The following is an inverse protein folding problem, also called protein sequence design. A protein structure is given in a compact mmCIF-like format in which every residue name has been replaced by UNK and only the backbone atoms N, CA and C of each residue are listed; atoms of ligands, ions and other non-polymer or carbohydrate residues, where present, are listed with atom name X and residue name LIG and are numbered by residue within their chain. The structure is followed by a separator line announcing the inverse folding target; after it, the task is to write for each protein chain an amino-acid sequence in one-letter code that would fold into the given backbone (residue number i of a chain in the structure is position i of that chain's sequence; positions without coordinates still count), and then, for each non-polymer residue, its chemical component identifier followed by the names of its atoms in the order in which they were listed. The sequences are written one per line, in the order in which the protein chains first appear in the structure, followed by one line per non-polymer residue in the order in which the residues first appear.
data_IF_285690438864
#
_entry.id   IF_285690438864
#
_cell.length_a   1.000
_cell.length_b   1.000
_cell.length_c   1.000
_cell.angle_alpha   90.00
_cell.angle_beta   90.00
_cell.angle_gamma   90.00
#
_symmetry.space_group_name_H-M   'P 1'
#
loop_
_entity.id
_entity.type
_entity.pdbx_description
1 polymer ?
#
# COMPACT_ATOMS: atom_id res chain seq x y z
N UNK A 1 -0.50 18.12 17.21
CA UNK A 1 0.00 17.27 15.95
C UNK A 1 0.84 16.42 15.94
N UNK A 2 0.91 15.33 14.81
CA UNK A 2 1.30 14.34 15.24
C UNK A 2 2.28 14.55 13.86
N UNK A 3 3.70 14.11 14.45
CA UNK A 3 4.91 14.52 13.53
C UNK A 3 4.60 13.19 11.85
N UNK A 4 4.97 13.92 10.85
CA UNK A 4 4.89 12.95 9.55
C UNK A 4 5.49 11.54 9.64
N UNK A 5 6.75 11.37 10.06
CA UNK A 5 7.58 10.25 10.57
C UNK A 5 6.77 9.70 11.35
N UNK A 6 5.69 9.51 12.51
CA UNK A 6 5.06 8.86 12.91
C UNK A 6 3.84 8.40 12.53
N UNK A 7 3.17 8.89 11.64
CA UNK A 7 2.02 8.57 10.57
C UNK A 7 2.35 7.59 9.50
N UNK A 8 4.04 7.98 8.75
CA UNK A 8 4.34 7.09 7.83
C UNK A 8 4.70 5.20 8.48
N UNK A 9 5.49 6.16 9.96
CA UNK A 9 5.55 4.14 10.43
C UNK A 9 4.62 3.51 10.86
N UNK A 10 3.14 4.49 11.48
CA UNK A 10 2.10 3.34 11.68
C UNK A 10 1.35 3.18 9.91
N UNK A 11 1.02 3.89 9.16
CA UNK A 11 0.85 3.36 7.69
C UNK A 11 1.30 2.41 7.07
N UNK A 12 2.61 2.25 7.40
CA UNK A 12 3.71 1.31 6.85
C UNK A 12 3.19 -0.32 6.95
N UNK A 13 2.36 -0.12 8.27
CA UNK A 13 1.96 -1.29 8.89
C UNK A 13 1.48 -2.54 7.94
N UNK A 14 0.38 -1.68 6.95
CA UNK A 14 -0.24 -2.03 6.45
C UNK A 14 0.55 -2.71 4.86
N UNK A 15 1.80 -2.37 4.50
CA UNK A 15 2.69 -2.57 3.30
C UNK A 15 3.12 -4.15 3.65
N UNK A 16 3.92 -5.12 2.80
CA UNK A 16 4.59 -5.67 2.74
C UNK A 16 5.72 -5.38 3.46
N UNK A 17 6.43 -6.01 3.82
CA UNK A 17 7.83 -5.48 4.65
C UNK A 17 8.67 -5.17 3.72
N UNK A 18 8.99 -5.64 2.39
CA UNK A 18 9.90 -5.58 1.36
C UNK A 18 10.15 -4.01 0.79
N UNK A 19 8.49 -3.65 0.62
CA UNK A 19 7.98 -2.57 0.25
C UNK A 19 8.34 -0.75 0.92
N UNK A 20 9.41 -0.66 0.80
CA UNK A 20 10.46 0.54 1.40
C UNK A 20 9.58 2.09 0.71
N UNK A 21 9.06 2.40 1.79
CA UNK A 21 8.05 3.89 1.63
C UNK A 21 8.54 4.80 2.09
N UNK A 22 9.06 6.12 2.03
CA UNK A 22 9.90 7.75 2.57
C UNK A 22 8.68 8.23 3.28
N UNK A 23 7.97 8.07 2.72
CA UNK A 23 6.45 8.69 3.00
C UNK A 23 5.10 9.01 2.84
N UNK A 24 3.61 9.06 3.53
CA UNK A 24 2.71 9.04 3.03
C UNK A 24 2.59 10.76 2.54
N UNK A 25 2.01 10.40 1.20
CA UNK A 25 1.55 11.55 0.75
C UNK A 25 0.01 11.48 1.28
N UNK A 26 -0.16 12.68 1.28
CA UNK A 26 -1.50 13.35 2.09
C UNK A 26 -1.51 14.51 1.17
N UNK A 27 -2.20 14.31 0.23
CA UNK A 27 -2.34 15.74 -1.04
C UNK A 27 -4.63 15.27 -0.75
N UNK A 28 -4.80 16.57 -0.02
CA UNK A 28 -6.32 17.25 -0.06
C UNK A 28 -6.39 16.33 0.52
N UNK A 29 -6.06 15.72 1.62
CA UNK A 29 -6.94 15.43 2.91
C UNK A 29 -7.18 16.41 3.71
N UNK A 30 -8.34 16.92 4.05
CA UNK A 30 -8.64 17.53 5.04
C UNK A 30 -7.70 17.36 6.63
N UNK A 31 -7.29 18.38 7.69
CA UNK A 31 -7.01 18.02 8.65
C UNK A 31 -7.70 16.73 10.07
N UNK A 32 -8.74 16.95 9.38
CA UNK A 32 -10.23 16.49 10.26
C UNK A 32 -9.84 14.91 10.12
N UNK A 33 -9.58 14.50 8.74
CA UNK A 33 -9.75 12.93 8.32
C UNK A 33 -8.15 12.72 8.48
N UNK A 34 -6.79 13.63 8.45
CA UNK A 34 -5.57 13.10 9.29
C UNK A 34 -5.95 13.29 10.72
N UNK A 35 -6.63 13.73 11.17
CA UNK A 35 -6.62 13.30 12.60
C UNK A 35 -7.52 12.23 12.56
N UNK A 36 -8.25 11.94 12.28
CA UNK A 36 -9.10 10.27 12.49
C UNK A 36 -8.76 9.00 11.99
N UNK A 37 -7.06 9.33 11.14
CA UNK A 37 -6.27 8.30 10.37
C UNK A 37 -4.87 8.29 11.79
N UNK A 38 -5.00 9.53 12.46
CA UNK A 38 -3.91 9.75 13.61
C UNK A 38 -4.33 9.40 15.09
N UNK A 39 -5.40 9.18 15.28
CA UNK A 39 -6.10 8.41 16.70
C UNK A 39 -5.84 7.13 16.37
N UNK A 40 -5.83 6.23 17.84
CA UNK A 40 -5.82 4.85 17.63
C UNK A 40 -7.66 4.56 17.26
N UNK A 41 -7.19 4.27 16.10
CA UNK A 41 -8.26 3.19 15.14
C UNK A 41 -9.91 4.00 15.35
N UNK A 42 -10.39 5.13 15.01
CA UNK A 42 -11.38 5.36 14.50
C UNK A 42 -11.66 4.79 13.38
N UNK A 43 -12.22 3.21 13.37
CA UNK A 43 -12.42 2.38 12.28
C UNK A 43 -12.72 2.69 11.21
N UNK A 44 -12.49 2.97 10.42
CA UNK A 44 -12.86 3.51 8.97
C UNK A 44 -13.61 2.29 8.26
N UNK A 45 -14.53 2.32 7.79
CA UNK A 45 -14.98 1.23 6.98
C UNK A 45 -14.49 0.83 5.34
N UNK A 46 -13.49 2.44 5.29
CA UNK A 46 -12.92 2.20 4.09
C UNK A 46 -12.32 3.10 3.88
N UNK A 47 -11.51 3.01 3.19
CA UNK A 47 -10.13 4.22 2.82
C UNK A 47 -9.41 4.24 1.64
N UNK A 48 -8.32 5.14 1.66
CA UNK A 48 -6.96 4.80 0.86
C UNK A 48 -5.36 5.42 1.82
N UNK A 49 -4.91 5.05 1.32
CA UNK A 49 -3.19 5.44 1.69
C UNK A 49 -2.34 5.39 0.46
N UNK A 50 -1.86 6.63 -0.08
CA UNK A 50 -1.05 6.85 -0.82
C UNK A 50 0.80 7.01 -0.35
N UNK A 51 1.40 6.59 -0.55
CA UNK A 51 2.82 6.39 -0.18
C UNK A 51 3.61 6.59 -1.38
N UNK A 52 4.77 7.59 -0.84
CA UNK A 52 6.08 7.63 -1.69
C UNK A 52 7.21 6.05 -1.93
N UNK A 53 6.98 5.51 -2.55
CA UNK A 53 8.09 4.48 -3.14
C UNK A 53 9.38 4.96 -2.66
N UNK A 54 10.18 4.22 -1.82
CA UNK A 54 11.51 4.43 -2.00
C UNK A 54 12.60 4.33 -2.65
N UNK A 55 13.11 5.33 -3.09
CA UNK A 55 14.36 4.69 -4.42
C UNK A 55 14.86 3.50 -4.84
N UNK A 56 15.08 2.60 -3.47
CA UNK A 56 16.05 1.48 -3.33
C UNK A 56 14.55 0.52 -3.54
N UNK A 57 13.30 0.60 -3.37
CA UNK A 57 12.23 0.37 -4.37
C UNK A 57 11.89 0.12 -5.58
N UNK A 58 12.04 0.77 -6.08
CA UNK A 58 12.26 1.65 -7.17
C UNK A 58 13.22 0.67 -8.04
N UNK A 59 14.43 0.88 -7.44
CA UNK A 59 15.56 0.14 -8.57
C UNK A 59 15.46 -1.33 -8.33
N UNK A 60 14.62 -2.33 -7.02
CA UNK A 60 14.62 -3.30 -7.07
C UNK A 60 13.49 -3.91 -8.01
N UNK A 61 12.05 -3.25 -7.99
CA UNK A 61 11.41 -3.17 -8.98
C UNK A 61 11.69 -3.07 -10.54
N UNK A 62 12.92 -2.65 -10.90
CA UNK A 62 13.50 -2.21 -12.35
C UNK A 62 14.00 -3.62 -12.44
N UNK A 63 15.15 -3.76 -11.13
CA UNK A 63 16.18 -4.73 -11.72
C UNK A 63 15.87 -6.15 -11.97
N UNK A 64 14.81 -6.94 -10.77
CA UNK A 64 14.18 -7.84 -10.54
C UNK A 64 12.83 -8.14 -10.06
N UNK A 65 12.22 -7.15 -11.31
CA UNK A 65 10.23 -7.40 -10.38
C UNK A 65 9.85 -8.51 -10.73
N UNK A 66 9.87 -9.90 -10.94
CA UNK A 66 9.38 -11.11 -10.69
C UNK A 66 9.88 -11.31 -9.52
N UNK A 67 10.98 -11.30 -9.35
CA UNK A 67 12.10 -11.76 -7.79
C UNK A 67 11.38 -10.90 -6.30
N UNK A 68 11.65 -9.93 -6.48
CA UNK A 68 11.24 -8.72 -5.64
C UNK A 68 9.67 -8.64 -5.44
N UNK A 69 8.60 -9.20 -6.60
CA UNK A 69 7.38 -9.27 -6.20
C UNK A 69 7.17 -9.98 -5.77
N UNK A 70 7.52 -11.67 -5.80
CA UNK A 70 7.57 -12.66 -4.83
C UNK A 70 8.28 -12.52 -3.21
N UNK A 71 9.23 -12.09 -3.72
CA UNK A 71 9.83 -11.67 -2.03
C UNK A 71 8.87 -11.28 -0.95
N UNK A 72 8.64 -9.80 -1.94
CA UNK A 72 7.68 -8.93 -1.16
C UNK A 72 5.87 -9.65 -0.74
N UNK A 73 5.69 -10.68 -1.55
CA UNK A 73 4.78 -11.41 -1.25
C UNK A 73 5.13 -11.79 0.19
N UNK A 74 5.95 -12.70 0.34
CA UNK A 74 6.68 -13.63 1.71
C UNK A 74 7.15 -12.66 2.67
N UNK A 75 7.78 -11.88 2.38
CA UNK A 75 8.19 -10.97 3.81
C UNK A 75 6.78 -10.31 4.41
N UNK A 76 7.65 -10.24 6.10
CA UNK A 76 6.28 -10.34 7.27
C UNK A 76 7.43 -9.72 8.77
N UNK A 77 6.85 -8.61 8.94
CA UNK A 77 7.11 -8.38 10.11
C UNK A 77 5.73 -7.66 10.53
N UNK A 78 5.33 -7.81 11.78
CA UNK A 78 5.23 -7.15 13.02
C UNK A 78 4.38 -6.43 13.15
N UNK A 79 2.65 -7.24 12.74
CA UNK A 79 1.59 -7.00 13.82
C UNK A 79 1.82 -7.81 14.96
N UNK A 80 1.78 -7.07 16.15
CA UNK A 80 2.07 -7.81 17.38
C UNK A 80 1.36 -9.19 17.73
N UNK A 81 1.05 -9.79 18.68
CA UNK A 81 0.67 -11.05 19.62
C UNK A 81 -0.68 -10.89 18.86
N UNK A 82 -1.52 -10.23 18.75
CA UNK A 82 -3.21 -10.19 19.03
C UNK A 82 -3.70 -9.79 17.37
N UNK A 83 -2.64 -9.91 16.28
CA UNK A 83 -3.67 -9.98 14.87
C UNK A 83 -2.79 -10.15 13.47
N UNK A 84 -3.44 -11.14 13.22
CA UNK A 84 -3.07 -11.77 11.83
C UNK A 84 -2.87 -10.97 11.08
N UNK A 85 -1.06 -11.02 10.59
CA UNK A 85 -0.60 -10.22 9.45
C UNK A 85 -1.25 -10.20 8.27
N UNK A 86 -1.64 -9.24 7.45
CA UNK A 86 -2.39 -9.29 6.04
C UNK A 86 -1.26 -9.67 4.87
N UNK A 87 -1.46 -11.03 4.67
CA UNK A 87 -1.40 -11.88 3.87
C UNK A 87 -1.81 -11.15 2.55
N UNK A 88 -0.97 -11.43 0.86
CA UNK A 88 -1.65 -11.15 -0.18
C UNK A 88 -1.47 -12.04 -1.09
N UNK A 89 -2.48 -11.84 -2.10
CA UNK A 89 -2.19 -12.80 -3.04
C UNK A 89 -1.20 -12.61 -4.32
N UNK A 90 -0.81 -13.40 -5.49
CA UNK A 90 0.15 -13.03 -6.33
C UNK A 90 0.01 -11.21 -6.85
N UNK A 91 0.95 -10.77 -6.85
CA UNK A 91 1.04 -9.78 -8.03
C UNK A 91 0.76 -9.88 -9.23
N UNK A 92 -0.02 -9.52 -9.62
CA UNK A 92 -0.44 -9.09 -11.28
C UNK A 92 0.16 -7.89 -12.16
N UNK A 93 0.65 -8.27 -12.84
CA UNK A 93 1.63 -7.11 -13.62
C UNK A 93 0.00 -6.57 -14.65
N UNK A 94 0.27 -5.60 -14.26
CA UNK A 94 -0.48 -4.50 -15.71
C UNK A 94 0.10 -3.52 -16.55
N UNK A 95 0.14 -3.21 -17.35
CA UNK A 95 0.39 -2.06 -18.27
C UNK A 95 1.56 -2.59 -18.55
N UNK A 96 2.40 -1.93 -19.50
CA UNK A 96 3.65 -2.25 -19.85
C UNK A 96 4.53 -0.63 -19.90
N UNK A 97 6.39 -0.46 -19.84
CA UNK A 97 6.74 0.98 -19.78
C UNK A 97 6.09 1.85 -18.70
N UNK A 98 6.14 3.26 -18.97
CA UNK A 98 5.62 4.04 -17.62
C UNK A 98 4.44 3.93 -17.39
N UNK A 99 3.40 3.03 -18.26
CA UNK A 99 2.15 2.85 -17.74
C UNK A 99 2.31 1.36 -16.81
N UNK A 100 2.79 0.84 -16.51
CA UNK A 100 3.25 -0.64 -15.90
C UNK A 100 3.17 -0.61 -14.08
N UNK A 101 2.39 -1.25 -13.50
CA UNK A 101 1.57 -0.89 -12.41
C UNK A 101 2.00 -2.64 -12.17
N UNK A 102 1.79 -3.01 -10.76
CA UNK A 102 1.38 -3.82 -9.77
C UNK A 102 0.62 -3.94 -9.05
N UNK A 103 -0.67 -5.39 -9.18
CA UNK A 103 -1.83 -4.75 -8.05
C UNK A 103 -1.33 -6.47 -6.67
N UNK A 104 -1.84 -5.88 -6.06
CA UNK A 104 -1.94 -7.39 -5.16
C UNK A 104 -3.11 -7.13 -4.23
N UNK A 105 -4.00 -8.05 -3.64
CA UNK A 105 -5.13 -8.13 -3.01
C UNK A 105 -4.86 -8.48 -1.59
N UNK A 106 -5.42 -8.13 -0.20
CA UNK A 106 -5.39 -8.95 0.71
C UNK A 106 -6.00 -10.28 0.59
N UNK A 107 -5.81 -11.33 1.47
CA UNK A 107 -6.20 -12.65 0.93
C UNK A 107 -7.79 -12.63 1.66
N UNK A 108 -7.87 -11.58 2.29
CA UNK A 108 -9.20 -11.64 2.80
C UNK A 108 -10.03 -11.15 1.68
N UNK A 109 -9.47 -10.24 1.02
CA UNK A 109 -10.48 -9.30 -0.57
C UNK A 109 -11.04 -8.02 0.26
N UNK A 110 -10.45 -7.72 1.00
CA UNK A 110 -11.08 -6.12 2.03
C UNK A 110 -9.99 -5.23 1.75
N UNK A 111 -8.54 -5.38 1.26
CA UNK A 111 -7.50 -4.49 0.37
C UNK A 111 -6.99 -4.84 -0.49
N UNK A 112 -5.82 -3.79 -1.05
CA UNK A 112 -5.66 -3.60 -2.39
C UNK A 112 -4.33 -3.05 -2.51
N UNK A 113 -3.65 -3.36 -2.83
CA UNK A 113 -1.75 -2.65 -3.04
C UNK A 113 -1.62 -2.56 -4.63
N UNK A 114 -1.39 -1.41 -4.93
CA UNK A 114 -1.06 -1.22 -5.92
C UNK A 114 0.29 -0.28 -6.34
N UNK A 115 1.47 -0.51 -6.80
CA UNK A 115 2.80 -0.27 -7.32
C UNK A 115 2.67 0.14 -8.40
N UNK A 116 2.99 1.92 -8.34
CA UNK A 116 3.42 2.65 -9.64
C UNK A 116 4.85 2.76 -9.71
N UNK A 117 5.51 2.37 -9.93
CA UNK A 117 7.11 2.64 -10.02
C UNK A 117 7.28 3.52 -10.98
N UNK A 118 6.74 3.91 -11.95
CA UNK A 118 7.03 5.35 -12.85
C UNK A 118 6.73 6.47 -11.94
N UNK A 119 5.33 6.31 -11.26
CA UNK A 119 5.25 7.32 -10.44
C UNK A 119 5.92 7.70 -9.28
N UNK A 120 6.95 6.89 -9.09
CA UNK A 120 7.36 6.42 -7.51
C UNK A 120 6.38 6.32 -6.08
N UNK A 121 5.16 5.71 -6.46
CA UNK A 121 4.07 5.98 -5.57
C UNK A 121 3.60 4.36 -5.27
N UNK A 122 2.70 4.09 -3.94
CA UNK A 122 2.33 3.02 -3.92
C UNK A 122 0.42 3.10 -3.92
N UNK A 123 -0.27 2.68 -3.85
CA UNK A 123 -1.61 2.96 -3.51
C UNK A 123 -2.08 1.63 -2.64
N UNK A 124 -2.75 2.16 -1.09
CA UNK A 124 -3.58 1.12 -0.29
C UNK A 124 -4.54 1.54 -0.57
N UNK A 125 -5.74 0.81 -0.72
CA UNK A 125 -7.49 0.66 -0.41
C UNK A 125 -8.00 0.20 0.21
N UNK A 126 -8.91 -0.14 1.24
CA UNK A 126 -9.77 -0.94 2.11
C UNK A 126 -10.91 -0.52 1.76
N UNK A 127 -12.01 -1.87 1.90
CA UNK A 127 -13.31 -1.81 2.47
C UNK A 127 -13.11 -3.07 3.29
N UNK A 128 -14.47 -2.85 4.39
CA UNK A 128 -14.34 -3.72 5.28
C UNK A 128 -15.57 -4.83 4.84
N UNK A 129 -16.26 -4.72 3.88
CA UNK A 129 -17.02 -4.90 3.74
C UNK A 129 -16.70 -5.79 2.39
N UNK A 130 -15.29 -5.60 2.15
CA UNK A 130 -14.94 -6.24 0.79
C UNK A 130 -14.66 -5.31 -0.50
N UNK A 131 -13.69 -5.22 -1.40
CA UNK A 131 -13.31 -4.72 -2.41
C UNK A 131 -14.23 -5.39 -3.71
N UNK A 132 -14.88 -4.47 -4.73
CA UNK A 132 -15.59 -5.17 -5.87
C UNK A 132 -14.21 -4.75 -6.85
N UNK A 133 -14.82 -5.33 -8.02
CA UNK A 133 -13.45 -5.65 -8.93
C UNK A 133 -13.40 -4.24 -10.01
N UNK A 134 -14.49 -3.28 -9.73
CA UNK A 134 -14.98 -2.26 -10.01
C UNK A 134 -14.36 -0.93 -9.21
N UNK A 135 -13.90 -1.33 -7.79
CA UNK A 135 -13.55 -0.21 -6.87
C UNK A 135 -11.80 0.02 -6.79
N UNK A 136 -11.52 -1.28 -8.05
CA UNK A 136 -9.84 -1.15 -7.81
C UNK A 136 -9.27 -0.63 -9.23
N UNK A 137 -7.80 0.70 -8.72
CA UNK A 137 -7.37 1.24 -9.60
C UNK A 137 -7.71 1.59 -11.20
N UNK A 138 -8.34 2.08 -11.41
CA UNK A 138 -8.61 2.35 -12.86
C UNK A 138 -7.75 2.44 -13.64
N UNK A 139 -7.44 1.49 -14.66
CA UNK A 139 -6.37 1.83 -15.69
C UNK A 139 -6.20 2.84 -16.37
N UNK A 140 -4.92 3.54 -16.39
CA UNK A 140 -4.17 4.75 -16.51
C UNK A 140 -4.79 5.11 -17.59
N UNK A 141 -5.54 6.27 -18.14
CA UNK A 141 -5.91 6.20 -19.67
C UNK A 141 -4.89 7.13 -20.49
#
# INVERSE_FOLDING_TARGET
MIDPATLHRRARRVLPEKIGTDAVIVEAMDDATLTMLLFPLAHRRRGCLLFRLSSQTIAALVARTAGYLQDARQAREGLGRWTRPLTYTAWRSQGQGASQRFDARSDDGRAALCLLPAAACAVYVWDDRGLQHTDLFPAPR
#
